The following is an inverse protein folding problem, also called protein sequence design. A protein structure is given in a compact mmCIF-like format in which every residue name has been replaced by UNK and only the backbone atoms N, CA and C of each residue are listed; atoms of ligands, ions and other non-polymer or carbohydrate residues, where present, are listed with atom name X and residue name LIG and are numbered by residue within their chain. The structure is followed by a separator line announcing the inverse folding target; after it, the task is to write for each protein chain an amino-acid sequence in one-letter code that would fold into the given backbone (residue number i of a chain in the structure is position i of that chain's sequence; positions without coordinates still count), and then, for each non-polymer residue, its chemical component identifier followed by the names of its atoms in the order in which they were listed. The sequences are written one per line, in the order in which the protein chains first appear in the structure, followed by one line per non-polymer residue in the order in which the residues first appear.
data_IF_661925241043
#
_entry.id   IF_661925241043
#
_cell.length_a   1.000
_cell.length_b   1.000
_cell.length_c   1.000
_cell.angle_alpha   90.00
_cell.angle_beta   90.00
_cell.angle_gamma   90.00
#
_symmetry.space_group_name_H-M   'P 1'
#
loop_
_entity.id
_entity.type
_entity.pdbx_description
1 polymer ?
#
# COMPACT_ATOMS: atom_id res chain seq x y z
N UNK A 1 -11.59 24.39 73.17
CA UNK A 1 -11.57 24.40 71.29
C UNK A 1 -10.42 25.07 71.00
N UNK A 2 -9.82 24.22 70.38
CA UNK A 2 -8.61 23.99 69.38
C UNK A 2 -7.07 24.64 70.01
N UNK A 3 -6.09 24.02 70.24
CA UNK A 3 -4.62 24.05 69.89
C UNK A 3 -4.40 24.75 68.60
N UNK A 4 -3.78 25.80 68.14
CA UNK A 4 -3.34 26.32 67.28
C UNK A 4 -1.48 26.48 67.22
N UNK A 5 -0.82 25.06 67.35
CA UNK A 5 0.75 25.12 66.74
C UNK A 5 0.72 23.83 66.59
N UNK A 6 0.97 23.85 64.74
CA UNK A 6 1.73 22.55 64.32
C UNK A 6 2.14 23.23 63.08
N UNK A 7 2.81 24.05 63.09
CA UNK A 7 4.19 24.09 62.11
C UNK A 7 4.75 22.68 61.24
N UNK A 8 4.09 22.63 60.60
CA UNK A 8 4.09 21.61 59.73
C UNK A 8 4.63 22.26 57.70
N UNK A 9 5.62 22.68 57.21
CA UNK A 9 5.94 22.43 55.72
C UNK A 9 5.20 21.99 55.08
N UNK A 10 5.01 23.19 54.11
CA UNK A 10 4.06 22.69 52.63
C UNK A 10 5.58 23.51 51.69
N UNK A 11 5.91 22.63 51.42
CA UNK A 11 7.41 22.97 50.73
C UNK A 11 6.83 23.60 49.31
N UNK A 12 7.86 24.72 49.24
CA UNK A 12 7.60 25.49 47.87
C UNK A 12 7.81 24.39 46.92
N UNK A 13 7.01 23.82 46.12
CA UNK A 13 6.99 23.33 44.81
C UNK A 13 7.16 24.06 43.75
N UNK A 14 8.87 24.72 43.30
CA UNK A 14 8.89 25.36 42.09
C UNK A 14 8.51 24.47 41.11
N UNK A 15 7.13 25.41 40.58
CA UNK A 15 6.88 24.80 39.25
C UNK A 15 7.90 24.97 38.23
N UNK A 16 8.68 23.70 38.03
CA UNK A 16 9.64 23.53 36.99
C UNK A 16 8.95 23.87 35.63
N UNK A 17 8.69 25.05 34.94
CA UNK A 17 8.54 25.04 33.49
C UNK A 17 9.96 24.67 33.03
N UNK A 18 9.57 22.98 32.30
CA UNK A 18 10.46 22.29 31.52
C UNK A 18 10.38 23.01 30.56
N UNK A 19 10.74 23.04 29.29
CA UNK A 19 10.76 23.68 28.61
C UNK A 19 9.69 22.96 27.30
N UNK A 20 8.92 23.84 27.52
CA UNK A 20 7.31 23.87 26.93
C UNK A 20 8.13 22.81 25.12
N UNK A 21 7.82 21.77 24.78
CA UNK A 21 8.04 21.56 23.52
C UNK A 21 6.92 22.05 22.97
N UNK A 22 7.06 23.24 22.31
CA UNK A 22 6.33 24.01 21.34
C UNK A 22 5.26 23.21 20.76
N UNK A 23 3.61 23.29 20.90
CA UNK A 23 2.95 23.01 20.36
C UNK A 23 2.80 22.85 18.67
N UNK A 24 3.68 23.88 18.25
CA UNK A 24 4.06 23.90 17.30
C UNK A 24 4.84 23.26 16.73
N UNK A 25 5.87 22.82 17.44
CA UNK A 25 7.35 21.58 17.30
C UNK A 25 6.06 20.36 17.34
N UNK A 26 5.68 20.32 18.10
CA UNK A 26 5.07 19.19 18.64
C UNK A 26 3.90 18.54 17.52
N UNK A 27 3.02 19.70 16.64
CA UNK A 27 2.25 19.81 15.58
C UNK A 27 3.26 19.38 14.36
N UNK A 28 4.19 19.98 14.31
CA UNK A 28 5.00 19.94 13.05
C UNK A 28 5.95 18.40 13.22
N UNK A 29 6.05 17.61 13.75
CA UNK A 29 6.61 16.63 14.32
C UNK A 29 5.10 15.67 14.23
N UNK A 30 4.03 15.75 14.83
CA UNK A 30 2.54 15.21 14.14
C UNK A 30 2.29 15.24 12.85
N UNK A 31 2.52 16.47 12.04
CA UNK A 31 2.21 16.50 10.59
C UNK A 31 3.34 16.39 9.63
N UNK A 32 3.44 15.19 10.03
CA UNK A 32 4.44 13.86 9.11
C UNK A 32 4.10 14.37 7.47
N UNK A 33 4.78 15.52 7.34
CA UNK A 33 5.09 15.81 5.28
C UNK A 33 4.50 14.41 5.17
N UNK A 34 3.21 14.40 3.57
CA UNK A 34 2.75 14.08 3.16
C UNK A 34 3.72 13.26 1.96
N UNK A 35 4.35 12.38 2.15
CA UNK A 35 4.99 11.44 1.21
C UNK A 35 4.64 10.73 0.16
N UNK A 36 4.63 11.57 -0.79
CA UNK A 36 4.17 11.40 -2.55
C UNK A 36 4.60 9.88 -2.52
N UNK A 37 3.67 9.11 -2.82
CA UNK A 37 3.79 7.64 -2.93
C UNK A 37 5.05 7.42 -4.32
N UNK A 38 6.03 7.58 -4.84
CA UNK A 38 6.83 7.36 -5.89
C UNK A 38 6.39 6.48 -6.92
N UNK A 39 5.52 5.65 -6.72
CA UNK A 39 5.48 4.59 -7.52
C UNK A 39 4.84 4.51 -8.94
N UNK A 40 4.35 5.96 -9.34
CA UNK A 40 3.66 6.14 -10.80
C UNK A 40 4.77 6.42 -11.63
N UNK A 41 5.77 6.52 -11.15
CA UNK A 41 6.66 6.95 -11.82
C UNK A 41 7.57 4.99 -12.26
N UNK A 42 8.23 4.33 -11.68
CA UNK A 42 8.37 3.32 -11.83
C UNK A 42 7.47 1.90 -12.57
N UNK A 43 5.82 2.55 -11.87
CA UNK A 43 4.81 1.96 -12.54
C UNK A 43 4.57 2.14 -14.47
N UNK A 44 5.16 3.24 -14.69
CA UNK A 44 5.08 3.68 -16.18
C UNK A 44 6.26 3.52 -16.79
N UNK A 45 7.87 3.25 -16.14
CA UNK A 45 8.76 2.48 -16.62
C UNK A 45 8.67 0.96 -16.76
N UNK A 46 8.05 0.09 -16.08
CA UNK A 46 7.71 -0.83 -16.24
C UNK A 46 6.31 -0.99 -17.11
N UNK A 47 5.69 -0.32 -17.47
CA UNK A 47 4.79 -0.35 -18.70
C UNK A 47 5.85 -0.60 -19.95
N UNK A 48 6.37 0.69 -19.92
CA UNK A 48 7.29 1.41 -21.18
C UNK A 48 7.92 -0.20 -21.77
N UNK A 49 8.72 -0.25 -20.44
CA UNK A 49 9.76 -1.97 -20.52
C UNK A 49 9.01 -2.83 -20.75
N UNK A 50 7.54 -3.43 -20.47
CA UNK A 50 6.84 -4.51 -21.16
C UNK A 50 6.67 -3.98 -22.47
N UNK A 51 6.42 -3.23 -23.34
CA UNK A 51 6.18 -2.55 -24.22
C UNK A 51 7.15 -2.79 -25.00
N UNK A 52 8.25 -2.79 -25.04
CA UNK A 52 9.72 -2.21 -25.55
C UNK A 52 10.14 -3.89 -25.60
N UNK A 53 9.73 -5.22 -25.12
CA UNK A 53 10.15 -5.99 -24.56
C UNK A 53 9.22 -6.49 -25.75
N UNK A 54 7.77 -7.15 -25.69
CA UNK A 54 6.66 -7.14 -26.92
C UNK A 54 7.64 -7.15 -28.52
N UNK A 55 7.47 -5.69 -28.49
CA UNK A 55 7.87 -5.40 -29.45
C UNK A 55 9.48 -6.00 -30.12
N UNK A 56 10.58 -6.22 -29.41
CA UNK A 56 11.72 -6.51 -29.56
C UNK A 56 11.38 -8.03 -29.70
N UNK A 57 10.35 -8.82 -28.99
CA UNK A 57 10.16 -10.44 -28.99
C UNK A 57 8.91 -10.43 -30.55
N UNK A 58 8.69 -9.35 -30.94
CA UNK A 58 8.23 -9.83 -32.19
C UNK A 58 8.94 -9.37 -33.67
N UNK A 59 9.92 -8.63 -32.86
CA UNK A 59 11.20 -8.58 -34.15
C UNK A 59 11.56 -9.85 -34.36
N UNK A 60 12.19 -10.23 -33.05
CA UNK A 60 13.25 -11.55 -32.96
C UNK A 60 12.49 -12.70 -33.72
N UNK A 61 10.58 -13.09 -33.61
CA UNK A 61 10.31 -13.46 -34.24
C UNK A 61 10.11 -14.05 -35.85
N UNK A 62 9.92 -12.53 -36.45
CA UNK A 62 9.27 -12.65 -37.47
C UNK A 62 11.08 -12.76 -38.20
N UNK A 63 12.06 -12.16 -37.80
CA UNK A 63 13.17 -11.94 -38.73
C UNK A 63 14.25 -13.90 -37.80
N UNK A 64 13.80 -14.33 -37.00
CA UNK A 64 14.94 -15.00 -36.81
C UNK A 64 13.79 -16.45 -37.22
N UNK A 65 12.81 -16.82 -36.81
CA UNK A 65 11.73 -17.77 -36.08
C UNK A 65 11.03 -18.19 -37.47
N UNK A 66 10.70 -17.20 -37.80
CA UNK A 66 9.50 -17.31 -39.71
C UNK A 66 9.93 -17.11 -40.89
N UNK A 67 11.93 -16.82 -40.42
CA UNK A 67 12.29 -16.47 -41.92
C UNK A 67 12.04 -16.13 -43.03
N UNK A 68 11.65 -14.40 -42.94
CA UNK A 68 11.54 -13.67 -43.55
C UNK A 68 12.50 -13.04 -44.17
N UNK A 69 13.41 -13.92 -44.73
CA UNK A 69 14.20 -13.53 -45.79
C UNK A 69 15.63 -13.35 -45.12
N UNK A 70 16.28 -13.35 -43.83
CA UNK A 70 17.17 -12.48 -43.84
C UNK A 70 18.16 -13.50 -42.23
N UNK A 71 18.52 -15.00 -42.48
CA UNK A 71 18.98 -15.73 -41.85
C UNK A 71 20.56 -15.13 -41.45
N UNK A 72 21.32 -14.47 -41.85
CA UNK A 72 22.55 -13.74 -42.05
C UNK A 72 22.79 -12.59 -40.27
N UNK A 73 21.16 -12.20 -40.86
CA UNK A 73 20.63 -11.00 -39.63
C UNK A 73 20.45 -11.67 -38.74
N UNK A 74 20.00 -12.67 -38.07
CA UNK A 74 19.53 -13.39 -37.47
C UNK A 74 20.57 -14.42 -36.70
N UNK A 75 21.80 -14.72 -37.30
CA UNK A 75 22.80 -14.99 -36.69
C UNK A 75 23.75 -13.97 -36.70
N UNK A 76 23.64 -12.71 -36.86
CA UNK A 76 24.80 -11.76 -36.49
C UNK A 76 24.37 -11.10 -35.25
N UNK A 77 22.80 -11.51 -34.76
CA UNK A 77 21.98 -10.41 -33.61
C UNK A 77 22.16 -11.62 -32.57
N UNK A 78 21.92 -12.85 -32.95
CA UNK A 78 21.49 -14.11 -31.86
C UNK A 78 22.78 -14.87 -31.72
N UNK A 79 23.78 -14.71 -32.96
CA UNK A 79 24.89 -15.67 -32.43
C UNK A 79 24.86 -16.79 -32.69
N UNK A 80 24.73 -17.63 -31.62
CA UNK A 80 24.34 -19.49 -31.73
C UNK A 80 23.26 -19.67 -30.68
N UNK A 81 22.36 -18.68 -30.64
CA UNK A 81 20.98 -19.02 -29.64
C UNK A 81 19.37 -18.99 -30.39
N UNK A 82 19.08 -19.37 -30.09
CA UNK A 82 17.26 -19.84 -30.73
C UNK A 82 17.12 -18.39 -30.54
N UNK A 83 15.93 -18.12 -31.63
CA UNK A 83 14.89 -16.78 -31.26
C UNK A 83 14.20 -16.85 -29.98
N UNK A 84 13.53 -18.17 -30.05
CA UNK A 84 12.69 -18.88 -29.15
C UNK A 84 12.93 -18.95 -27.68
N UNK A 85 14.40 -19.49 -27.61
CA UNK A 85 15.29 -19.17 -26.38
C UNK A 85 15.35 -17.88 -25.82
N UNK A 86 16.23 -16.78 -26.37
CA UNK A 86 15.57 -15.15 -26.02
C UNK A 86 14.94 -14.94 -25.42
N UNK A 87 13.87 -15.12 -26.48
CA UNK A 87 12.21 -15.07 -25.91
C UNK A 87 11.93 -15.38 -24.41
N UNK A 88 12.12 -16.50 -24.46
CA UNK A 88 11.64 -17.30 -22.49
C UNK A 88 13.16 -16.56 -21.96
N UNK A 89 13.74 -16.22 -22.65
CA UNK A 89 15.00 -16.05 -20.71
C UNK A 89 14.09 -14.46 -20.93
N UNK A 90 14.27 -13.74 -21.63
CA UNK A 90 13.65 -12.12 -21.57
C UNK A 90 12.05 -11.79 -20.55
N UNK A 91 11.44 -13.14 -21.24
CA UNK A 91 9.98 -13.32 -20.00
C UNK A 91 10.60 -13.88 -18.97
N UNK A 92 11.65 -14.24 -18.61
CA UNK A 92 11.47 -14.76 -16.94
C UNK A 92 12.25 -13.78 -16.44
N UNK A 93 12.94 -12.88 -17.22
CA UNK A 93 13.68 -11.29 -16.72
C UNK A 93 12.62 -10.62 -16.16
N UNK A 94 11.84 -10.23 -17.23
CA UNK A 94 11.05 -9.53 -17.15
C UNK A 94 9.93 -9.69 -15.89
N UNK A 95 9.29 -11.18 -15.72
CA UNK A 95 9.07 -11.66 -14.59
C UNK A 95 9.67 -11.44 -13.16
N UNK A 96 10.56 -11.44 -12.96
CA UNK A 96 11.91 -11.17 -11.92
C UNK A 96 11.75 -9.48 -11.66
N UNK A 97 11.68 -8.86 -12.42
CA UNK A 97 11.51 -7.23 -12.41
C UNK A 97 9.57 -7.10 -12.02
N UNK A 98 8.95 -7.69 -12.28
CA UNK A 98 7.49 -7.56 -12.16
C UNK A 98 7.30 -7.69 -10.48
N UNK A 99 7.94 -9.11 -9.95
CA UNK A 99 7.52 -9.69 -8.97
C UNK A 99 8.61 -8.40 -7.93
N UNK A 100 9.96 -8.04 -8.21
CA UNK A 100 10.70 -7.08 -7.45
C UNK A 100 9.55 -5.86 -7.61
N UNK A 101 9.28 -5.46 -8.71
CA UNK A 101 8.29 -3.95 -8.47
C UNK A 101 7.31 -4.46 -7.24
N UNK A 102 6.41 -5.47 -7.30
CA UNK A 102 5.36 -5.81 -6.70
C UNK A 102 5.58 -6.53 -5.14
N UNK A 103 6.54 -6.31 -5.12
CA UNK A 103 7.15 -6.57 -3.37
C UNK A 103 7.53 -5.05 -3.26
N UNK A 104 8.34 -4.18 -3.88
CA UNK A 104 8.81 -2.69 -3.67
C UNK A 104 7.94 -1.84 -2.82
N UNK A 105 6.32 -2.43 -4.14
CA UNK A 105 5.11 -1.51 -3.56
C UNK A 105 4.11 -2.25 -2.19
N UNK A 106 4.15 -3.64 -2.19
CA UNK A 106 3.68 -4.32 -0.91
C UNK A 106 4.55 -3.58 0.60
N UNK A 107 5.79 -3.60 0.07
CA UNK A 107 6.77 -2.48 1.35
C UNK A 107 6.62 -1.13 1.52
N UNK A 108 6.04 -0.41 0.51
CA UNK A 108 5.66 0.93 0.52
C UNK A 108 4.26 1.11 1.10
N UNK A 109 3.06 0.46 0.60
CA UNK A 109 2.13 -0.11 1.13
C UNK A 109 1.80 -0.50 2.86
N UNK A 110 3.02 -1.42 3.13
CA UNK A 110 2.76 -1.65 4.54
C UNK A 110 3.62 -0.65 5.40
N UNK A 111 4.47 0.62 4.76
CA UNK A 111 5.22 1.64 5.41
C UNK A 111 3.60 2.65 5.51
N UNK A 112 3.37 2.93 4.57
CA UNK A 112 1.79 3.70 4.35
C UNK A 112 1.21 3.19 5.14
N UNK A 113 0.56 2.11 5.64
CA UNK A 113 -0.21 1.55 6.54
C UNK A 113 -0.10 1.79 8.26
N UNK A 114 1.62 1.64 8.08
CA UNK A 114 2.01 2.14 10.08
C UNK A 114 1.97 3.76 9.71
N UNK A 115 1.58 5.03 8.98
CA UNK A 115 1.50 5.92 8.65
C UNK A 115 -0.14 6.59 9.02
N UNK A 116 -0.97 5.57 9.18
CA UNK A 116 -2.28 5.76 8.97
C UNK A 116 -3.57 5.78 8.18
N UNK A 117 -3.15 5.44 6.90
CA UNK A 117 -3.65 5.43 5.65
C UNK A 117 -4.54 4.14 5.54
N UNK A 118 -5.25 3.74 6.34
CA UNK A 118 -6.18 3.03 6.33
C UNK A 118 -7.15 2.47 5.48
N UNK A 119 -8.42 3.24 4.81
CA UNK A 119 -8.71 3.55 3.90
C UNK A 119 -8.24 3.20 2.50
N UNK A 120 -7.33 4.06 1.96
CA UNK A 120 -6.20 3.76 1.21
C UNK A 120 -5.94 2.26 0.96
N UNK A 121 -5.41 1.99 2.09
CA UNK A 121 -4.84 0.79 2.03
C UNK A 121 -5.81 -0.41 1.78
N UNK A 122 -6.87 -0.58 2.27
CA UNK A 122 -8.33 -1.13 1.85
C UNK A 122 -8.59 -1.55 -0.08
N UNK A 123 -8.76 -0.05 0.26
CA UNK A 123 -9.41 0.17 -1.61
C UNK A 123 -8.14 0.02 -2.43
N UNK A 124 -6.85 -0.53 -1.95
CA UNK A 124 -5.63 -0.91 -3.23
C UNK A 124 -5.33 -2.70 -2.55
N UNK A 125 -5.62 -2.95 -1.93
CA UNK A 125 -5.02 -4.69 -1.52
C UNK A 125 -5.65 -5.30 -2.42
N UNK A 126 -6.82 -5.53 -3.10
CA UNK A 126 -7.15 -6.00 -4.34
C UNK A 126 -6.29 -6.17 -5.34
N UNK A 127 -5.71 -4.67 -5.51
CA UNK A 127 -5.18 -4.35 -7.04
C UNK A 127 -3.65 -4.96 -7.06
N UNK A 128 -3.15 -5.30 -5.43
CA UNK A 128 -1.89 -5.88 -5.34
C UNK A 128 -1.43 -7.14 -6.20
N UNK A 129 -1.96 -8.08 -5.93
CA UNK A 129 -1.73 -9.48 -6.55
C UNK A 129 -2.03 -9.48 -7.55
N UNK A 130 -2.51 -9.11 -8.79
CA UNK A 130 -3.12 -9.21 -10.08
C UNK A 130 -1.99 -9.46 -11.08
N UNK A 131 -1.04 -8.01 -11.02
CA UNK A 131 0.31 -8.24 -12.17
C UNK A 131 0.81 -9.49 -12.10
N UNK A 132 1.28 -9.52 -11.11
CA UNK A 132 2.06 -10.87 -10.75
C UNK A 132 0.97 -12.42 -11.19
N UNK A 133 -0.56 -12.11 -10.81
CA UNK A 133 -1.05 -13.39 -11.41
C UNK A 133 -1.29 -13.05 -12.56
N UNK A 134 -1.25 -12.32 -13.64
CA UNK A 134 -1.57 -12.11 -15.12
C UNK A 134 -0.11 -12.34 -15.88
N UNK A 135 0.91 -11.95 -14.67
CA UNK A 135 2.18 -12.39 -15.69
C UNK A 135 2.59 -13.86 -15.71
N UNK A 136 2.40 -14.35 -14.36
CA UNK A 136 2.77 -15.92 -13.73
C UNK A 136 1.44 -16.75 -14.71
N UNK A 137 0.41 -16.49 -14.58
CA UNK A 137 -0.02 -17.70 -15.69
C UNK A 137 -0.03 -17.45 -17.27
N UNK A 138 0.28 -16.28 -17.59
CA UNK A 138 1.22 -15.69 -18.94
C UNK A 138 2.92 -17.22 -19.02
N UNK A 139 3.13 -16.86 -17.99
CA UNK A 139 4.48 -18.45 -17.62
C UNK A 139 3.84 -19.55 -18.23
N UNK A 140 2.62 -19.96 -16.82
CA UNK A 140 2.17 -21.25 -17.27
C UNK A 140 1.72 -21.27 -19.03
N UNK A 141 1.36 -20.47 -19.82
CA UNK A 141 0.48 -20.63 -20.72
C UNK A 141 1.79 -20.86 -21.80
N UNK A 142 3.24 -19.97 -21.64
CA UNK A 142 3.66 -20.29 -22.83
C UNK A 142 4.78 -21.66 -22.01
N UNK A 143 5.16 -22.51 -20.79
CA UNK A 143 5.50 -23.73 -20.64
C UNK A 143 4.68 -24.44 -21.04
N UNK A 144 3.27 -24.60 -21.06
CA UNK A 144 2.60 -25.59 -22.17
C UNK A 144 2.87 -25.37 -23.56
N UNK A 145 3.19 -24.43 -23.89
CA UNK A 145 3.24 -24.40 -25.40
C UNK A 145 4.70 -24.84 -25.62
N UNK A 146 5.82 -24.52 -24.82
CA UNK A 146 7.10 -25.13 -25.09
C UNK A 146 6.90 -26.73 -24.82
N UNK A 147 6.22 -27.19 -24.15
CA UNK A 147 5.76 -28.91 -23.87
C UNK A 147 4.91 -29.64 -25.15
N UNK A 148 4.18 -28.78 -25.41
CA UNK A 148 3.59 -29.55 -27.05
C UNK A 148 4.29 -29.75 -27.74
N UNK A 149 5.31 -29.47 -27.96
CA UNK A 149 6.52 -29.84 -28.74
C UNK A 149 5.90 -29.40 -30.69
N UNK A 150 5.42 -28.74 -30.62
CA UNK A 150 4.51 -27.67 -31.81
C UNK A 150 5.64 -27.18 -33.23
N UNK A 151 5.16 -27.59 -34.45
CA UNK A 151 6.53 -27.40 -35.19
C UNK A 151 6.75 -25.58 -34.82
N UNK A 152 8.27 -25.07 -35.11
CA UNK A 152 8.55 -23.82 -34.44
C UNK A 152 7.86 -22.42 -34.85
N UNK A 153 7.31 -22.51 -36.28
CA UNK A 153 6.37 -21.29 -36.74
C UNK A 153 4.83 -21.39 -36.30
N UNK A 154 4.29 -22.37 -35.78
CA UNK A 154 3.40 -22.25 -34.92
C UNK A 154 3.31 -22.42 -33.77
N UNK A 155 5.19 -22.79 -32.90
CA UNK A 155 5.37 -22.36 -31.59
C UNK A 155 5.31 -20.74 -31.24
N UNK A 156 5.71 -19.91 -32.76
CA UNK A 156 6.68 -18.79 -32.62
C UNK A 156 4.85 -18.04 -32.59
N UNK A 157 4.02 -17.90 -33.27
CA UNK A 157 2.77 -17.38 -33.14
C UNK A 157 1.96 -17.37 -31.98
N UNK A 158 2.13 -18.61 -31.31
CA UNK A 158 1.58 -19.47 -30.07
C UNK A 158 2.25 -18.22 -29.20
N UNK A 159 3.57 -18.34 -29.06
CA UNK A 159 4.19 -17.55 -28.08
C UNK A 159 4.11 -15.86 -28.12
N UNK A 160 4.03 -15.77 -29.65
CA UNK A 160 3.55 -13.92 -29.85
C UNK A 160 2.20 -13.84 -29.28
N UNK A 161 1.44 -14.09 -29.95
CA UNK A 161 -0.31 -14.11 -28.83
C UNK A 161 -0.16 -14.24 -27.88
N UNK A 162 0.20 -15.01 -26.69
CA UNK A 162 0.64 -14.74 -25.55
C UNK A 162 0.92 -14.03 -25.00
N UNK A 163 2.02 -13.55 -25.34
CA UNK A 163 2.67 -12.03 -24.59
C UNK A 163 1.87 -10.98 -25.67
N UNK A 164 1.34 -10.99 -26.61
CA UNK A 164 0.24 -9.63 -26.94
C UNK A 164 -1.22 -9.93 -26.05
N UNK A 165 -1.47 -10.66 -25.47
CA UNK A 165 -2.67 -11.04 -24.66
C UNK A 165 -2.13 -10.72 -23.49
N UNK A 166 -0.97 -11.05 -22.82
CA UNK A 166 -0.27 -10.45 -21.77
C UNK A 166 -0.38 -9.21 -21.83
N UNK A 167 0.39 -8.33 -22.80
CA UNK A 167 0.71 -6.72 -22.59
C UNK A 167 -1.22 -6.27 -22.78
N UNK A 168 -1.98 -6.80 -23.48
CA UNK A 168 -3.53 -5.91 -23.76
C UNK A 168 -3.93 -6.11 -22.12
N UNK A 169 -3.72 -7.38 -21.75
CA UNK A 169 -4.63 -7.46 -19.88
C UNK A 169 -3.97 -6.32 -19.31
N UNK A 170 -2.29 -6.81 -19.25
CA UNK A 170 -1.63 -5.85 -18.11
C UNK A 170 -1.91 -4.02 -18.23
N UNK A 171 -1.56 -3.77 -19.31
CA UNK A 171 -1.34 -2.26 -19.81
C UNK A 171 -2.59 -1.69 -18.66
N UNK A 172 -4.10 -2.08 -19.71
CA UNK A 172 -5.16 -1.18 -19.04
C UNK A 172 -5.18 -1.01 -17.87
N UNK A 173 -4.64 -2.41 -17.12
CA UNK A 173 -4.71 -2.54 -15.36
C UNK A 173 -3.99 -1.71 -14.72
N UNK A 174 -2.95 -1.78 -15.44
CA UNK A 174 -1.45 -0.76 -14.90
C UNK A 174 -1.70 0.37 -15.14
N UNK A 175 -2.48 1.14 -15.98
CA UNK A 175 -2.83 2.33 -16.33
C UNK A 175 -4.31 2.55 -15.36
N UNK A 176 -5.14 1.56 -15.19
CA UNK A 176 -6.12 2.28 -14.33
C UNK A 176 -5.58 2.34 -12.82
N UNK A 177 -4.49 1.46 -12.60
CA UNK A 177 -4.02 1.36 -10.90
C UNK A 177 -3.09 2.46 -11.26
N UNK A 178 -2.53 2.94 -11.81
CA UNK A 178 -1.62 4.06 -11.85
C UNK A 178 -2.76 5.65 -11.86
N UNK A 179 -3.65 5.51 -12.70
CA UNK A 179 -5.29 6.51 -12.38
C UNK A 179 -5.77 7.29 -11.37
N UNK A 180 -5.72 5.74 -10.62
CA UNK A 180 -6.29 5.33 -9.16
C UNK A 180 -5.08 6.34 -8.09
N UNK A 181 -3.99 6.07 -8.19
CA UNK A 181 -2.76 6.66 -7.78
C UNK A 181 -2.40 7.89 -7.68
N UNK A 182 -2.66 8.75 -8.76
CA UNK A 182 -2.43 9.59 -9.15
C UNK A 182 -3.70 10.62 -8.87
N UNK A 183 -4.64 10.19 -8.89
CA UNK A 183 -5.75 10.36 -8.23
C UNK A 183 -5.75 11.03 -6.87
N UNK A 184 -5.36 9.69 -6.19
CA UNK A 184 -4.77 9.69 -4.64
C UNK A 184 -3.63 11.01 -4.63
N UNK A 185 -2.68 11.11 -4.89
CA UNK A 185 -1.46 12.01 -5.09
C UNK A 185 -2.11 13.24 -4.97
N UNK A 186 -2.87 13.60 -6.82
CA UNK A 186 -3.22 15.13 -6.77
C UNK A 186 -4.29 15.90 -5.48
N UNK A 187 -5.10 14.50 -4.76
CA UNK A 187 -5.84 15.02 -3.81
C UNK A 187 -4.98 15.34 -2.49
N UNK A 188 -3.72 15.26 -2.54
CA UNK A 188 -2.94 15.17 -1.25
C UNK A 188 -3.44 14.80 0.18
N UNK A 189 -4.25 13.86 -0.21
CA UNK A 189 -5.50 13.41 1.15
C UNK A 189 -4.48 13.27 2.33
N UNK A 190 -4.69 14.06 3.15
CA UNK A 190 -4.43 14.30 4.49
C UNK A 190 -4.65 12.70 5.19
N UNK A 191 -3.48 12.36 6.06
CA UNK A 191 -3.74 10.99 6.98
C UNK A 191 -5.19 10.85 7.84
N UNK A 192 -5.61 9.85 7.35
CA UNK A 192 -7.32 9.28 7.61
C UNK A 192 -7.64 9.73 9.03
N UNK A 193 -6.60 9.72 10.15
CA UNK A 193 -6.50 10.29 11.38
C UNK A 193 -7.17 12.01 11.74
N UNK A 194 -5.90 12.69 10.64
CA UNK A 194 -6.43 14.12 10.85
C UNK A 194 -7.76 14.66 10.02
N UNK A 195 -8.09 13.74 9.33
CA UNK A 195 -9.29 13.92 7.94
C UNK A 195 -10.32 13.83 9.46
N UNK A 196 -10.63 12.79 10.15
CA UNK A 196 -11.51 12.36 11.07
C UNK A 196 -11.46 13.56 12.11
N UNK A 197 -10.63 14.17 12.42
CA UNK A 197 -10.38 14.92 13.34
C UNK A 197 -10.51 16.51 12.43
N UNK A 198 -10.51 16.33 11.52
CA UNK A 198 -10.68 17.72 10.70
C UNK A 198 -12.59 18.27 10.29
N UNK A 199 -13.12 16.94 10.26
CA UNK A 199 -14.40 17.03 10.32
C UNK A 199 -15.23 17.06 10.94
N UNK A 200 -14.78 16.69 12.24
CA UNK A 200 -15.53 16.63 13.41
C UNK A 200 -15.39 18.55 14.22
N UNK A 201 -14.26 18.46 13.77
CA UNK A 201 -13.85 20.25 14.08
C UNK A 201 -14.85 21.63 13.32
N UNK A 202 -14.89 21.00 12.00
CA UNK A 202 -15.94 21.34 10.92
C UNK A 202 -17.24 21.49 11.27
N UNK A 203 -17.87 20.28 11.54
CA UNK A 203 -18.86 19.79 12.02
C UNK A 203 -19.50 20.89 13.31
N UNK A 204 -18.23 21.27 14.24
CA UNK A 204 -18.17 21.75 15.37
C UNK A 204 -18.37 23.30 15.22
N UNK A 205 -17.65 23.80 14.25
CA UNK A 205 -17.61 25.20 13.92
C UNK A 205 -18.29 25.64 12.46
N UNK A 206 -19.19 25.15 11.81
CA UNK A 206 -20.02 25.22 10.68
C UNK A 206 -21.55 25.41 11.40
N UNK A 207 -21.55 26.74 12.47
CA UNK A 207 -22.87 27.22 12.71
C UNK A 207 -22.48 28.86 12.99
N UNK A 208 -22.80 29.60 12.13
CA UNK A 208 -22.82 31.17 12.10
C UNK A 208 -23.65 31.39 12.80
N UNK A 209 -24.12 32.17 14.13
CA UNK A 209 -25.26 32.86 14.57
C UNK A 209 -26.36 32.24 15.56
N UNK A 210 -26.59 32.81 16.79
CA UNK A 210 -27.68 33.50 17.09
C UNK A 210 -28.99 32.18 17.39
N UNK A 211 -29.05 31.32 18.33
CA UNK A 211 -30.47 31.09 19.21
C UNK A 211 -29.86 30.35 20.39
N UNK A 212 -30.19 30.64 21.56
CA UNK A 212 -29.51 30.25 23.54
C UNK A 212 -29.78 28.44 23.29
N UNK A 213 -29.40 27.95 23.77
CA UNK A 213 -29.90 26.88 25.06
C UNK A 213 -29.72 25.19 24.13
N UNK A 214 -28.76 24.74 24.13
CA UNK A 214 -28.77 23.20 24.85
C UNK A 214 -27.17 23.05 24.37
N UNK A 215 -26.46 22.80 25.11
CA UNK A 215 -25.13 22.06 24.96
C UNK A 215 -25.05 21.06 26.11
N UNK A 216 -26.10 19.98 25.82
CA UNK A 216 -25.81 18.91 26.26
C UNK A 216 -25.34 17.38 25.31
N UNK A 217 -25.47 17.42 24.41
CA UNK A 217 -25.46 16.03 23.56
C UNK A 217 -24.42 15.66 22.94
N UNK A 218 -23.24 16.71 22.80
CA UNK A 218 -21.83 16.31 22.73
C UNK A 218 -20.64 16.09 23.77
N UNK A 219 -20.82 16.61 24.87
CA UNK A 219 -20.35 16.29 26.14
C UNK A 219 -21.21 14.94 26.88
N UNK A 220 -22.63 14.61 26.73
CA UNK A 220 -23.11 13.70 27.35
C UNK A 220 -22.49 12.14 26.41
N UNK A 221 -22.39 12.43 25.22
CA UNK A 221 -22.15 11.24 24.17
C UNK A 221 -20.79 11.13 24.72
N UNK A 222 -19.86 11.89 24.81
CA UNK A 222 -18.56 11.92 24.71
C UNK A 222 -18.41 11.05 26.57
N UNK A 223 -18.90 11.81 27.41
CA UNK A 223 -19.08 10.89 28.96
C UNK A 223 -19.17 10.05 29.22
N UNK A 224 -20.79 9.73 27.85
CA UNK A 224 -21.23 8.17 27.98
C UNK A 224 -20.24 7.34 27.50
N UNK A 225 -19.54 7.15 26.38
CA UNK A 225 -18.65 6.42 25.63
C UNK A 225 -17.54 6.56 26.75
N UNK A 226 -16.75 7.47 27.59
CA UNK A 226 -15.79 7.23 28.76
C UNK A 226 -16.24 6.46 29.74
N UNK A 227 -17.44 6.30 29.86
CA UNK A 227 -18.15 5.86 31.19
C UNK A 227 -18.70 4.14 31.12
N UNK A 228 -18.56 4.12 29.41
CA UNK A 228 -18.54 2.63 29.32
C UNK A 228 -17.20 2.20 29.19
N UNK A 229 -16.05 2.44 28.46
CA UNK A 229 -14.94 2.37 28.39
C UNK A 229 -14.30 2.01 29.92
N UNK A 230 -14.54 2.91 30.94
CA UNK A 230 -14.03 2.38 32.28
C UNK A 230 -15.09 1.26 32.61
N UNK A 231 -16.19 1.49 32.62
CA UNK A 231 -16.66 0.15 33.15
C UNK A 231 -16.49 -0.93 32.64
N UNK A 232 -16.23 -1.49 31.33
CA UNK A 232 -15.31 -2.52 30.57
C UNK A 232 -14.06 -2.91 30.95
N UNK A 233 -13.34 -1.78 31.58
CA UNK A 233 -11.95 -2.10 31.89
C UNK A 233 -12.22 -2.52 33.66
N UNK A 234 -13.05 -2.04 34.26
CA UNK A 234 -13.13 -2.48 35.62
C UNK A 234 -13.60 -3.52 35.52
N UNK A 235 -14.75 -4.31 34.47
CA UNK A 235 -15.74 -5.72 34.80
C UNK A 235 -14.11 -6.78 34.02
N UNK A 236 -13.58 -6.10 33.42
CA UNK A 236 -12.14 -7.08 33.16
C UNK A 236 -10.94 -7.11 33.70
N UNK A 237 -10.62 -6.17 34.15
CA UNK A 237 -10.00 -5.77 35.70
C UNK A 237 -10.19 -7.19 36.81
N UNK A 238 -11.52 -6.54 37.09
CA UNK A 238 -11.88 -7.51 38.41
C UNK A 238 -12.06 -9.33 37.75
N UNK A 239 -12.70 -9.34 36.85
CA UNK A 239 -12.53 -10.58 35.84
C UNK A 239 -11.19 -11.94 35.81
N UNK A 240 -10.47 -10.57 35.14
CA UNK A 240 -8.87 -11.06 35.54
C UNK A 240 -8.55 -11.34 37.11
N UNK A 241 -8.98 -10.68 38.03
CA UNK A 241 -8.30 -10.27 40.08
C UNK A 241 -9.09 -12.10 39.63
N UNK A 242 -9.86 -11.88 40.10
CA UNK A 242 -10.67 -13.35 39.67
C UNK A 242 -10.45 -14.62 39.24
N UNK A 243 -9.74 -14.72 37.86
CA UNK A 243 -9.03 -15.51 37.61
C UNK A 243 -7.93 -15.86 38.16
N UNK A 244 -6.80 -14.71 38.38
CA UNK A 244 -5.88 -14.71 39.01
C UNK A 244 -5.87 -15.11 40.60
N UNK A 245 -6.80 -15.15 41.51
CA UNK A 245 -7.20 -15.93 42.13
C UNK A 245 -7.83 -17.19 42.73
N UNK A 246 -8.60 -17.75 41.46
CA UNK A 246 -8.83 -19.01 41.31
C UNK A 246 -7.54 -19.76 41.10
N UNK A 247 -6.66 -19.54 40.33
CA UNK A 247 -5.19 -20.22 39.79
C UNK A 247 -4.54 -20.16 41.28
N UNK A 248 -4.34 -19.18 42.01
CA UNK A 248 -3.85 -19.12 42.92
C UNK A 248 -4.05 -20.17 43.89
N UNK A 249 -5.68 -20.20 44.11
CA UNK A 249 -6.02 -21.07 45.28
C UNK A 249 -6.15 -22.55 44.56
N UNK A 250 -5.51 -22.92 43.82
CA UNK A 250 -5.52 -24.34 43.08
C UNK A 250 -4.01 -24.72 43.11
N UNK A 251 -3.14 -24.01 43.74
CA UNK A 251 -2.06 -24.16 44.55
C UNK A 251 -1.61 -23.90 45.64
#
# INVERSE_FOLDING_TARGET
SLQLDMTRSVEEESLVDGPLISADALHSAIRRQFQTVPTHCHASLLSLLHIVYVVLSVCVSVLCVLKFGQAEVCASVLHNVSGDSVIVYGKVCLWVLVLVFTRCMQHHHSQARRRGYLRFYRETQGLNHLPLSIHSAGNVLLLVVLAARLSPEVQAYLLLSILGLELLVAVPYQLYYTVKVMRFNREKAAPDVSQEECSHTYSVTSLPTETGFREGSCLEEVVERQADLIEYLKQHNTLLSKRLLNLTAQH
#
